data_IF_020978248630
#
_entry.id   IF_020978248630
#
_cell.length_a   1.000
_cell.length_b   1.000
_cell.length_c   1.000
_cell.angle_alpha   90.00
_cell.angle_beta   90.00
_cell.angle_gamma   90.00
#
_symmetry.space_group_name_H-M   'P 1'
#
loop_
_entity.id
_entity.type
_entity.pdbx_description
1 polymer ?
#
# COMPACT_ATOMS: atom_id res chain seq x y z
N UNK A 1 -11.25 -1.56 21.47
CA UNK A 1 -9.52 -2.37 21.16
C UNK A 1 -9.35 -1.49 19.48
N UNK A 2 -8.26 -1.25 19.69
CA UNK A 2 -7.32 -0.68 18.72
C UNK A 2 -6.06 -1.30 18.04
N UNK A 3 -7.28 -1.50 17.06
CA UNK A 3 -6.03 -2.58 15.90
C UNK A 3 -5.33 -1.74 14.80
N UNK A 4 -3.73 -1.75 14.91
CA UNK A 4 -3.32 -1.29 13.40
C UNK A 4 -2.87 -2.30 12.23
N UNK A 5 -2.72 -2.20 10.98
CA UNK A 5 -2.65 -3.79 10.29
C UNK A 5 -1.62 -2.74 8.94
N UNK A 6 -0.07 -3.33 8.99
CA UNK A 6 0.99 -2.72 8.37
C UNK A 6 0.97 -3.78 7.24
N UNK A 7 0.32 -3.27 6.16
CA UNK A 7 0.09 -4.42 4.97
C UNK A 7 0.41 -3.52 3.84
N UNK A 8 1.08 -4.15 2.33
CA UNK A 8 0.57 -3.76 1.23
C UNK A 8 -0.99 -3.88 0.39
N UNK A 9 -1.15 -3.64 -0.93
CA UNK A 9 -1.91 -3.90 -1.39
C UNK A 9 -2.76 -5.14 -1.78
N UNK A 10 -2.47 -6.14 -2.41
CA UNK A 10 -2.91 -6.96 -3.44
C UNK A 10 -3.45 -8.11 -2.25
N UNK A 11 -2.54 -8.90 -1.59
CA UNK A 11 -2.68 -10.12 -1.16
C UNK A 11 -3.99 -10.22 0.42
N UNK A 12 -3.51 -8.42 1.07
CA UNK A 12 -4.06 -8.59 2.65
C UNK A 12 -5.34 -7.93 1.91
N UNK A 13 -5.71 -7.70 0.91
CA UNK A 13 -7.38 -7.82 0.49
C UNK A 13 -7.64 -8.25 0.73
N UNK A 14 -7.27 -9.62 -0.07
CA UNK A 14 -8.01 -11.09 -0.05
C UNK A 14 -8.95 -11.64 1.37
N UNK A 15 -8.11 -11.00 2.58
CA UNK A 15 -8.66 -11.04 3.97
C UNK A 15 -8.73 -10.34 4.70
N UNK A 16 -9.33 -8.93 3.98
CA UNK A 16 -9.84 -7.76 4.77
C UNK A 16 -10.95 -8.10 5.92
N UNK A 17 -11.48 -8.75 5.62
CA UNK A 17 -13.11 -9.76 6.65
C UNK A 17 -12.31 -9.70 7.85
N UNK A 18 -11.34 -10.58 7.86
CA UNK A 18 -10.68 -10.60 9.15
C UNK A 18 -10.31 -10.10 10.02
N UNK A 19 -9.93 -8.37 9.52
CA UNK A 19 -9.78 -7.46 10.07
C UNK A 19 -10.84 -6.29 10.83
N UNK A 20 -11.79 -6.67 10.04
CA UNK A 20 -13.06 -5.96 10.35
C UNK A 20 -13.39 -6.04 11.91
N UNK A 21 -13.50 -4.82 12.17
CA UNK A 21 -14.18 -5.04 14.09
C UNK A 21 -15.68 -5.60 13.83
N UNK A 22 -16.10 -6.39 15.00
CA UNK A 22 -16.83 -6.83 15.61
C UNK A 22 -17.74 -5.43 16.17
N UNK A 23 -17.26 -5.01 17.37
CA UNK A 23 -17.59 -3.50 17.74
C UNK A 23 -17.44 -2.76 17.10
N UNK A 24 -18.67 -1.79 16.79
CA UNK A 24 -18.45 -0.60 16.85
C UNK A 24 -17.20 0.77 17.43
N UNK A 25 -17.12 0.14 18.35
CA UNK A 25 -16.44 1.26 19.68
C UNK A 25 -15.14 1.14 19.12
N UNK A 26 -14.61 -0.59 18.29
CA UNK A 26 -13.04 -0.86 18.10
C UNK A 26 -12.72 -0.16 16.90
N UNK A 27 -11.52 0.60 16.71
CA UNK A 27 -10.76 0.95 15.84
C UNK A 27 -10.07 -0.22 15.15
N UNK A 28 -10.16 0.26 13.63
CA UNK A 28 -9.28 -0.41 12.59
C UNK A 28 -8.03 0.59 11.92
N UNK A 29 -6.84 0.88 11.52
CA UNK A 29 -5.90 1.38 11.22
C UNK A 29 -5.32 0.81 10.06
N UNK A 30 -5.19 1.13 8.78
CA UNK A 30 -4.53 0.16 7.85
C UNK A 30 -3.36 1.15 7.52
N UNK A 31 -2.29 0.89 7.34
CA UNK A 31 -0.86 1.67 6.88
C UNK A 31 -0.16 1.26 6.20
N UNK A 32 -0.16 1.58 4.93
CA UNK A 32 0.43 1.09 3.55
C UNK A 32 1.50 2.30 3.16
N UNK A 33 2.50 1.52 2.64
CA UNK A 33 3.21 1.82 1.96
C UNK A 33 3.12 2.69 0.72
N UNK A 34 3.85 3.86 -0.27
CA UNK A 34 3.85 4.44 -0.62
C UNK A 34 4.86 4.33 -2.21
N UNK A 35 5.29 3.59 -2.10
CA UNK A 35 7.06 3.11 -2.72
C UNK A 35 6.55 2.80 -4.36
N UNK A 36 4.92 1.90 -4.26
CA UNK A 36 4.96 1.52 -5.73
C UNK A 36 4.82 2.15 -7.01
N UNK A 37 5.81 1.78 -7.42
CA UNK A 37 6.36 2.66 -9.18
C UNK A 37 5.66 2.28 -10.73
N UNK A 38 4.73 1.48 -10.44
CA UNK A 38 3.92 0.41 -11.40
C UNK A 38 2.30 0.58 -11.83
N UNK A 39 2.75 0.74 -13.55
CA UNK A 39 1.54 0.24 -13.95
C UNK A 39 0.75 1.53 -13.77
N UNK A 40 -0.40 1.58 -13.54
CA UNK A 40 -1.64 3.01 -13.37
C UNK A 40 -0.93 4.34 -12.23
N UNK A 41 -0.18 3.55 -11.19
CA UNK A 41 0.17 4.91 -10.26
C UNK A 41 1.43 5.03 -11.16
N UNK A 42 2.54 4.38 -11.23
CA UNK A 42 3.91 4.81 -11.88
C UNK A 42 3.69 5.64 -13.27
N UNK A 43 2.36 5.40 -14.17
CA UNK A 43 1.86 6.21 -15.45
C UNK A 43 1.63 7.50 -14.49
N UNK A 44 0.78 7.41 -13.40
CA UNK A 44 0.43 9.36 -12.71
C UNK A 44 1.54 9.62 -12.56
N UNK A 45 2.81 9.30 -11.72
CA UNK A 45 4.58 9.84 -11.44
C UNK A 45 4.69 9.75 -12.25
N UNK A 46 5.15 9.42 -13.69
CA UNK A 46 5.73 9.43 -14.13
C UNK A 46 5.11 11.21 -15.40
N UNK A 47 4.16 11.06 -15.15
CA UNK A 47 3.44 12.71 -16.25
C UNK A 47 3.34 13.86 -14.70
N UNK A 48 3.21 13.51 -13.59
CA UNK A 48 3.18 14.11 -12.11
C UNK A 48 3.82 14.49 -11.55
N UNK A 49 4.35 13.78 -11.07
CA UNK A 49 5.16 13.76 -10.39
C UNK A 49 4.79 12.88 -8.50
N UNK A 50 5.39 12.72 -7.56
CA UNK A 50 5.29 12.69 -6.24
C UNK A 50 5.01 11.26 -6.00
N UNK A 51 4.33 10.68 -4.82
CA UNK A 51 4.40 9.12 -4.50
C UNK A 51 3.37 8.65 -4.94
N UNK A 52 3.22 7.45 -4.72
CA UNK A 52 2.48 6.03 -5.01
C UNK A 52 0.95 6.40 -4.37
N UNK A 53 -0.22 6.30 -4.91
CA UNK A 53 -1.56 6.35 -4.01
C UNK A 53 -2.23 5.04 -3.87
N UNK A 54 -1.71 3.76 -5.37
CA UNK A 54 -2.13 2.48 -5.30
C UNK A 54 -2.56 1.91 -5.00
N UNK A 55 -2.00 1.51 -3.53
CA UNK A 55 -1.72 0.92 -2.39
C UNK A 55 -3.22 1.39 -1.61
N UNK A 56 -3.31 2.45 -1.47
CA UNK A 56 -4.19 3.06 -0.30
C UNK A 56 -5.44 3.64 -1.00
N UNK A 57 -5.59 3.95 -2.47
CA UNK A 57 -6.95 3.59 -3.32
C UNK A 57 -7.41 2.53 -3.50
N UNK A 58 -6.79 1.38 -3.40
CA UNK A 58 -6.88 -0.12 -3.64
C UNK A 58 -7.42 -0.86 -1.99
N UNK A 59 -6.96 -0.12 -0.70
CA UNK A 59 -7.95 -0.76 0.29
C UNK A 59 -9.04 0.25 0.70
N UNK A 60 -8.92 1.53 0.08
CA UNK A 60 -10.40 2.18 0.27
C UNK A 60 -11.60 2.04 -0.80
N UNK A 61 -11.04 1.46 -1.56
CA UNK A 61 -12.11 0.79 -2.76
C UNK A 61 -12.99 -0.19 -2.20
N UNK A 62 -11.83 -1.28 -1.68
CA UNK A 62 -12.16 -2.75 -1.27
C UNK A 62 -13.47 -2.12 0.08
N UNK A 63 -12.74 -1.67 1.27
CA UNK A 63 -13.55 -1.34 2.59
C UNK A 63 -15.21 -0.17 2.01
N UNK A 64 -15.41 0.06 0.76
CA UNK A 64 -16.57 0.77 0.91
C UNK A 64 -17.82 0.06 0.25
N UNK A 65 -18.90 0.74 1.16
CA UNK A 65 -20.01 -0.10 0.85
C UNK A 65 -21.50 0.43 0.28
N UNK A 66 -21.01 1.62 -0.43
CA UNK A 66 -21.58 2.19 -1.78
C UNK A 66 -21.63 1.27 -2.86
N UNK A 67 -22.12 0.48 -3.33
CA UNK A 67 -21.55 -0.75 -4.38
C UNK A 67 -21.46 0.40 -6.07
N UNK A 68 -22.39 1.12 -5.75
CA UNK A 68 -22.05 1.57 -7.45
C UNK A 68 -20.85 2.63 -7.61
N UNK A 69 -20.46 3.15 -6.60
CA UNK A 69 -19.14 3.71 -6.27
C UNK A 69 -17.99 3.10 -6.04
N UNK A 70 -18.24 1.91 -5.60
CA UNK A 70 -16.90 0.81 -5.40
C UNK A 70 -16.84 0.67 -6.93
N UNK A 71 -17.69 0.34 -7.80
CA UNK A 71 -17.36 -0.36 -8.74
C UNK A 71 -16.86 0.49 -10.19
N UNK A 72 -17.27 1.89 -10.02
CA UNK A 72 -16.74 2.66 -10.52
C UNK A 72 -15.10 2.79 -10.47
N UNK A 73 -14.07 2.80 -9.06
CA UNK A 73 -13.38 3.02 -8.60
C UNK A 73 -12.56 2.36 -8.37
N UNK A 74 -13.12 0.78 -8.50
CA UNK A 74 -12.38 -0.39 -9.05
C UNK A 74 -12.39 -0.46 -10.26
N UNK A 75 -13.02 0.10 -11.04
CA UNK A 75 -12.51 -0.06 -12.89
C UNK A 75 -11.33 -0.19 -12.92
N UNK A 76 -10.97 -0.58 -14.07
CA UNK A 76 -9.70 -0.45 -14.66
C UNK A 76 -10.35 -0.11 -16.13
N UNK A 77 -9.08 0.88 -17.20
CA UNK A 77 -9.46 1.27 -18.56
C UNK A 77 -9.17 -0.21 -19.31
N UNK A 78 -9.59 -0.37 -21.18
CA UNK A 78 -9.10 -1.30 -21.60
C UNK A 78 -7.54 -1.31 -21.94
N UNK A 79 -7.07 -2.52 -21.94
CA UNK A 79 -5.61 -2.93 -22.43
C UNK A 79 -4.91 -2.33 -23.56
N UNK A 80 -5.92 -1.82 -24.53
CA UNK A 80 -5.70 -1.01 -25.75
C UNK A 80 -6.16 0.31 -25.63
N UNK A 81 -4.96 0.91 -25.91
CA UNK A 81 -4.97 2.43 -25.75
C UNK A 81 -5.95 3.36 -26.53
N UNK A 82 -6.62 2.99 -27.64
CA UNK A 82 -7.79 3.73 -28.55
C UNK A 82 -9.29 3.20 -28.07
N UNK A 83 -9.28 2.05 -27.44
CA UNK A 83 -10.56 2.04 -26.47
C UNK A 83 -10.19 2.41 -25.20
N UNK A 84 -9.36 2.47 -24.47
CA UNK A 84 -9.26 3.25 -23.22
C UNK A 84 -9.55 4.34 -23.55
N UNK A 85 -9.00 5.15 -24.22
CA UNK A 85 -9.66 6.44 -24.56
C UNK A 85 -10.97 6.73 -24.93
N UNK A 86 -11.70 5.94 -25.72
CA UNK A 86 -12.95 6.10 -26.02
C UNK A 86 -13.69 5.58 -24.64
N UNK A 87 -13.04 4.59 -23.43
CA UNK A 87 -13.96 4.34 -22.61
C UNK A 87 -13.60 5.38 -21.44
N UNK A 88 -12.66 6.22 -21.09
CA UNK A 88 -12.52 7.57 -21.02
C UNK A 88 -13.41 8.81 -20.97
N UNK A 89 -13.58 8.98 -22.40
CA UNK A 89 -14.70 9.80 -22.75
C UNK A 89 -16.01 9.43 -22.06
N UNK A 90 -16.20 8.26 -22.18
CA UNK A 90 -17.48 7.82 -22.05
C UNK A 90 -17.98 7.97 -20.49
N UNK A 91 -17.10 7.43 -19.43
CA UNK A 91 -16.89 7.59 -18.44
C UNK A 91 -17.11 9.13 -18.18
N UNK A 92 -16.56 9.98 -18.11
CA UNK A 92 -15.96 11.55 -17.94
C UNK A 92 -17.43 12.12 -18.38
N UNK A 93 -18.59 11.50 -19.46
CA UNK A 93 -19.52 12.08 -19.68
C UNK A 93 -20.65 11.50 -18.90
N UNK A 94 -20.53 10.42 -18.52
CA UNK A 94 -21.77 9.62 -17.68
C UNK A 94 -22.69 11.22 -17.08
N UNK A 95 -23.83 11.12 -17.20
CA UNK A 95 -24.37 11.38 -16.31
C UNK A 95 -24.70 10.71 -14.73
N UNK A 96 -24.59 9.70 -14.78
CA UNK A 96 -25.23 8.85 -13.96
C UNK A 96 -24.31 8.43 -13.16
N UNK A 97 -22.86 8.60 -13.25
CA UNK A 97 -21.93 8.96 -12.25
C UNK A 97 -21.56 9.78 -11.27
N UNK A 98 -21.57 9.90 -9.98
CA UNK A 98 -21.50 10.57 -8.85
C UNK A 98 -20.68 11.82 -9.14
N UNK A 99 -21.63 12.96 -8.71
CA UNK A 99 -21.06 14.09 -9.58
C UNK A 99 -19.99 14.92 -8.92
N UNK A 100 -19.15 14.20 -7.81
CA UNK A 100 -18.46 14.13 -7.15
C UNK A 100 -17.14 13.86 -7.90
N UNK A 101 -17.39 12.40 -7.88
CA UNK A 101 -16.31 11.81 -8.64
C UNK A 101 -16.20 12.01 -10.14
N UNK A 102 -17.27 12.21 -11.07
CA UNK A 102 -17.30 13.27 -12.27
C UNK A 102 -16.41 14.28 -12.51
N UNK A 103 -16.75 15.27 -11.41
CA UNK A 103 -16.18 16.36 -11.56
C UNK A 103 -14.88 16.35 -11.14
N UNK A 104 -14.10 15.57 -10.62
CA UNK A 104 -12.88 15.26 -10.42
C UNK A 104 -11.75 14.41 -11.70
N UNK A 105 -12.46 13.40 -12.04
CA UNK A 105 -12.10 12.97 -13.44
C UNK A 105 -12.44 13.98 -14.66
N UNK A 106 -13.26 14.55 -15.02
CA UNK A 106 -13.14 15.69 -15.90
C UNK A 106 -12.07 16.33 -15.55
N UNK A 107 -11.67 16.99 -13.84
CA UNK A 107 -10.45 17.91 -13.84
C UNK A 107 -9.50 17.18 -14.25
N UNK A 108 -9.01 15.86 -14.16
CA UNK A 108 -7.69 14.96 -14.60
C UNK A 108 -7.97 15.19 -16.43
N UNK A 109 -9.17 14.86 -16.65
CA UNK A 109 -8.85 15.06 -17.88
C UNK A 109 -8.45 15.77 -18.37
N UNK A 110 -8.34 17.48 -18.26
CA UNK A 110 -8.18 18.74 -18.47
C UNK A 110 -6.38 18.27 -17.91
N UNK A 111 -6.03 18.09 -17.16
CA UNK A 111 -4.57 17.91 -17.10
C UNK A 111 -3.81 17.02 -17.85
N UNK A 112 -4.83 15.96 -18.21
CA UNK A 112 -4.29 14.82 -19.03
C UNK A 112 -3.95 15.34 -20.35
N UNK A 113 -4.64 16.13 -21.46
CA UNK A 113 -4.96 17.17 -22.10
C UNK A 113 -3.51 17.58 -22.15
N UNK A 114 -3.08 17.08 -23.63
CA UNK A 114 -1.30 17.76 -23.87
C UNK A 114 -0.67 16.87 -23.23
N UNK A 115 -0.60 16.23 -22.53
CA UNK A 115 0.49 15.02 -22.11
C UNK A 115 0.91 14.09 -22.77
N UNK A 116 1.39 13.07 -22.52
CA UNK A 116 1.98 11.62 -23.27
C UNK A 116 1.15 10.85 -22.50
N UNK A 117 0.40 10.98 -21.44
CA UNK A 117 -0.06 10.00 -21.00
C UNK A 117 -0.75 8.76 -21.44
N UNK A 118 -0.14 7.99 -20.94
CA UNK A 118 -1.13 6.43 -21.92
C UNK A 118 -2.47 6.33 -20.62
N UNK A 119 -3.65 5.73 -21.38
CA UNK A 119 -4.74 5.50 -20.36
C UNK A 119 -5.07 3.59 -21.00
N UNK A 120 -4.30 3.42 -21.29
CA UNK A 120 -4.33 1.62 -21.17
C UNK A 120 -4.10 0.97 -19.90
N UNK A 121 -4.81 0.43 -19.50
CA UNK A 121 -4.82 -0.55 -18.29
C UNK A 121 -5.10 0.75 -16.97
N UNK A 122 -5.21 1.79 -17.17
CA UNK A 122 -5.38 3.42 -16.11
C UNK A 122 -6.81 2.84 -15.36
N UNK A 123 -6.51 3.01 -13.69
CA UNK A 123 -7.55 2.65 -12.80
C UNK A 123 -8.43 3.84 -12.68
N UNK A 124 -9.43 4.30 -12.93
CA UNK A 124 -10.27 4.42 -12.73
C UNK A 124 -9.92 5.40 -11.07
N UNK A 125 -10.28 4.73 -10.48
CA UNK A 125 -10.28 5.32 -8.65
C UNK A 125 -8.54 6.07 -8.81
N UNK A 126 -7.75 5.48 -9.27
CA UNK A 126 -6.60 6.24 -9.22
C UNK A 126 -6.67 7.59 -10.05
N UNK A 127 -6.95 7.83 -10.93
CA UNK A 127 -7.23 9.06 -11.32
C UNK A 127 -8.12 9.75 -10.62
N UNK A 128 -9.43 9.27 -10.15
CA UNK A 128 -9.80 10.02 -9.20
C UNK A 128 -8.86 10.61 -7.69
N UNK A 129 -8.38 9.51 -7.40
CA UNK A 129 -7.98 9.67 -6.06
C UNK A 129 -6.27 10.76 -6.41
N UNK A 130 -5.55 10.67 -7.20
CA UNK A 130 -4.97 11.78 -7.79
C UNK A 130 -5.28 13.01 -7.76
N UNK A 131 -6.60 13.31 -8.61
CA UNK A 131 -7.11 14.52 -9.07
C UNK A 131 -7.77 15.12 -7.73
N UNK A 132 -8.34 14.42 -6.55
CA UNK A 132 -8.36 14.75 -5.04
C UNK A 132 -7.03 15.27 -4.37
N UNK A 133 -6.24 14.44 -4.67
CA UNK A 133 -4.96 15.33 -3.84
C UNK A 133 -4.45 16.23 -4.70
N UNK A 134 -4.43 15.97 -5.28
CA UNK A 134 -4.18 17.50 -6.21
C UNK A 134 -4.62 19.07 -5.84
N UNK A 135 -5.60 19.00 -5.30
CA UNK A 135 -6.01 19.89 -5.64
C UNK A 135 -6.34 20.15 -3.82
N UNK A 136 -6.49 18.94 -2.97
CA UNK A 136 -6.64 19.02 -1.66
C UNK A 136 -6.28 18.81 -0.31
N UNK A 137 -5.05 18.19 -1.08
CA UNK A 137 -3.65 17.30 -0.37
C UNK A 137 -4.24 15.59 0.03
N UNK A 138 -3.34 15.08 0.01
CA UNK A 138 -3.48 13.46 0.62
C UNK A 138 -4.64 13.12 1.53
N UNK A 139 -4.43 14.20 2.48
CA UNK A 139 -5.63 13.57 4.07
C UNK A 139 -6.83 13.56 3.54
N UNK A 140 -7.32 14.81 3.01
CA UNK A 140 -8.56 15.48 2.50
C UNK A 140 -8.84 14.45 1.33
N UNK A 141 -8.31 14.12 0.32
CA UNK A 141 -8.39 13.08 -0.58
C UNK A 141 -8.89 12.03 -0.01
N UNK A 142 -8.31 11.49 0.72
CA UNK A 142 -8.43 9.96 1.98
C UNK A 142 -9.76 10.29 2.60
N UNK A 143 -9.92 11.34 3.35
CA UNK A 143 -11.65 11.81 3.89
C UNK A 143 -12.63 11.52 3.12
N UNK A 144 -11.92 12.20 2.07
CA UNK A 144 -13.33 12.56 0.58
C UNK A 144 -13.74 10.77 0.23
N UNK A 145 -12.74 10.28 -0.36
CA UNK A 145 -13.19 9.05 -0.55
C UNK A 145 -13.77 7.51 0.76
N UNK A 146 -13.38 8.15 1.83
CA UNK A 146 -13.84 7.45 2.81
C UNK A 146 -15.46 7.98 2.64
N UNK A 147 -15.44 8.97 2.94
CA UNK A 147 -16.77 9.24 2.71
C UNK A 147 -17.67 9.43 1.71
N UNK A 148 -17.51 9.62 0.58
CA UNK A 148 -18.41 9.09 -0.32
C UNK A 148 -18.66 7.07 -1.04
N UNK A 149 -17.56 6.60 -0.37
CA UNK A 149 -17.39 5.43 -0.30
C UNK A 149 -17.97 4.68 0.84
N UNK A 150 -18.77 5.52 1.68
CA UNK A 150 -19.18 4.82 3.07
C UNK A 150 -18.75 4.08 3.82
N UNK A 151 -17.08 4.19 3.66
CA UNK A 151 -16.75 3.35 4.51
C UNK A 151 -16.52 3.78 6.12
N UNK A 152 -17.03 2.78 7.31
CA UNK A 152 -17.27 3.33 8.49
C UNK A 152 -16.04 4.03 9.55
N UNK A 153 -16.45 4.67 9.92
CA UNK A 153 -15.75 6.17 10.88
C UNK A 153 -14.76 5.31 11.77
N UNK A 154 -14.90 4.48 11.61
CA UNK A 154 -14.26 3.56 12.84
C UNK A 154 -12.91 3.01 12.11
N UNK A 155 -12.93 2.76 10.87
CA UNK A 155 -11.98 1.99 9.95
C UNK A 155 -10.96 3.33 9.35
N UNK A 156 -9.69 3.50 9.30
CA UNK A 156 -8.70 4.29 8.68
C UNK A 156 -7.72 3.66 7.91
N UNK A 157 -7.10 4.35 6.63
CA UNK A 157 -6.61 4.06 6.20
C UNK A 157 -5.22 5.30 5.83
N UNK A 158 -4.20 4.92 6.43
CA UNK A 158 -2.89 5.99 6.26
C UNK A 158 -2.09 5.61 4.73
N UNK A 159 -1.60 6.15 4.71
CA UNK A 159 0.07 5.96 3.63
C UNK A 159 0.84 5.85 4.80
N UNK A 160 2.30 5.52 5.29
CA UNK A 160 3.27 5.37 6.37
C UNK A 160 3.83 6.81 5.94
N UNK A 161 3.99 7.61 4.67
CA UNK A 161 4.73 9.04 4.64
C UNK A 161 3.75 9.65 3.06
N UNK A 162 3.70 11.15 3.07
CA UNK A 162 3.28 11.50 1.72
C UNK A 162 4.20 12.42 1.31
N UNK A 163 5.91 11.93 2.02
CA UNK A 163 7.06 12.38 0.96
C UNK A 163 7.05 11.82 -0.54
N UNK A 164 7.34 12.21 -1.07
CA UNK A 164 8.21 11.53 -2.24
C UNK A 164 8.75 11.07 -2.43
N UNK A 165 8.88 9.42 -2.60
CA UNK A 165 9.37 8.45 -2.12
C UNK A 165 9.95 7.17 -3.18
N UNK A 166 10.63 6.61 -3.52
CA UNK A 166 11.27 5.32 -4.03
C UNK A 166 11.84 4.47 -2.92
N UNK A 167 11.75 2.92 -3.62
CA UNK A 167 12.59 2.52 -2.66
C UNK A 167 13.79 1.23 -3.25
N UNK A 168 15.05 1.02 -2.51
CA UNK A 168 16.38 0.45 -3.31
C UNK A 168 16.10 -0.65 -2.47
N UNK A 169 16.76 -2.20 -2.92
CA UNK A 169 16.98 -3.47 -2.14
C UNK A 169 18.75 -3.16 -2.54
N UNK A 170 19.20 -3.12 -1.23
CA UNK A 170 20.97 -3.85 -1.54
C UNK A 170 20.40 -5.24 -1.22
N UNK A 171 21.48 -6.02 -2.33
CA UNK A 171 21.10 -7.57 -2.19
C UNK A 171 22.63 -8.03 -1.11
N UNK A 172 22.41 -8.79 -0.64
CA UNK A 172 23.68 -10.03 -0.58
C UNK A 172 24.91 -9.93 -0.99
N UNK A 173 25.35 -9.98 -2.39
CA UNK A 173 26.04 -9.90 -3.32
C UNK A 173 26.59 -8.49 -3.46
N UNK A 174 26.16 -7.81 -2.77
CA UNK A 174 26.60 -5.59 -3.28
C UNK A 174 25.50 -5.10 -4.32
N UNK A 175 25.00 -6.10 -4.89
CA UNK A 175 24.27 -5.10 -6.18
C UNK A 175 22.98 -4.68 -5.62
N UNK A 176 22.64 -3.59 -6.22
CA UNK A 176 21.78 -2.30 -5.99
C UNK A 176 20.44 -2.80 -6.71
N UNK A 177 19.12 -2.93 -6.70
CA UNK A 177 18.05 -2.53 -7.25
C UNK A 177 17.10 -1.64 -7.03
N UNK A 178 16.54 -0.68 -7.90
CA UNK A 178 16.02 1.03 -7.71
C UNK A 178 14.44 0.63 -8.13
N UNK A 179 13.55 0.63 -7.51
CA UNK A 179 12.22 0.58 -8.02
C UNK A 179 11.57 -0.19 -7.37
N UNK A 180 10.31 -0.14 -6.58
CA UNK A 180 9.44 -1.64 -6.30
C UNK A 180 9.62 -2.76 -6.96
N UNK A 181 8.60 -2.48 -8.50
CA UNK A 181 8.56 -2.57 -9.31
C UNK A 181 9.47 -3.61 -10.10
N UNK A 182 10.95 -2.86 -10.36
CA UNK A 182 11.91 -4.15 -10.14
C UNK A 182 12.50 -5.31 -9.56
N UNK A 183 12.05 -4.64 -7.91
CA UNK A 183 12.57 -5.54 -7.17
C UNK A 183 11.17 -7.07 -6.83
N UNK A 184 10.08 -6.61 -7.09
CA UNK A 184 8.89 -7.96 -6.78
C UNK A 184 8.59 -8.04 -8.20
N UNK A 185 8.31 -7.41 -9.15
CA UNK A 185 7.27 -7.75 -9.84
C UNK A 185 8.16 -6.61 -11.51
N UNK A 186 9.08 -7.30 -12.01
CA UNK A 186 10.34 -6.79 -13.04
C UNK A 186 9.49 -6.31 -14.38
N UNK A 187 9.61 -5.62 -15.53
CA UNK A 187 8.85 -5.61 -16.18
C UNK A 187 9.20 -5.98 -17.80
N UNK A 188 8.33 -6.95 -18.12
CA UNK A 188 8.01 -7.60 -19.31
C UNK A 188 7.91 -6.96 -20.34
N UNK A 189 9.17 -6.34 -20.82
CA UNK A 189 9.21 -5.85 -22.62
C UNK A 189 9.42 -4.40 -22.09
N UNK A 190 9.30 -3.14 -22.88
CA UNK A 190 9.61 -1.88 -23.09
C UNK A 190 8.30 -1.06 -22.60
N UNK A 191 7.80 -0.99 -21.51
CA UNK A 191 7.00 -0.18 -21.07
C UNK A 191 6.53 -0.46 -19.09
N UNK A 192 6.85 0.36 -18.61
CA UNK A 192 6.72 -0.09 -17.48
C UNK A 192 5.08 -0.02 -16.73
N UNK A 193 4.22 0.42 -17.91
CA UNK A 193 2.50 -0.46 -17.52
C UNK A 193 2.77 -1.67 -17.58
N UNK A 194 3.40 -2.49 -18.08
CA UNK A 194 3.51 -4.31 -18.17
C UNK A 194 4.57 -4.38 -17.13
N UNK A 195 3.92 -4.96 -16.16
CA UNK A 195 4.85 -5.34 -14.87
C UNK A 195 3.99 -7.10 -14.80
N UNK A 196 4.86 -7.66 -14.69
CA UNK A 196 4.63 -9.24 -14.64
C UNK A 196 4.66 -9.05 -12.73
N UNK A 197 3.72 -9.37 -12.38
CA UNK A 197 2.55 -9.54 -11.37
C UNK A 197 3.17 -11.09 -10.77
N UNK A 198 3.73 -12.23 -11.97
CA UNK A 198 3.18 -13.30 -11.74
C UNK A 198 4.86 -13.80 -11.77
N UNK A 199 5.82 -12.98 -11.93
CA UNK A 199 6.99 -13.27 -11.81
C UNK A 199 8.02 -14.10 -10.61
N UNK A 200 8.08 -15.24 -10.81
CA UNK A 200 8.46 -16.14 -9.37
C UNK A 200 10.07 -16.16 -10.18
N UNK A 201 10.42 -15.96 -10.70
CA UNK A 201 11.69 -15.83 -10.74
C UNK A 201 12.78 -15.19 -9.66
N UNK A 202 13.21 -16.42 -8.71
CA UNK A 202 14.02 -15.39 -7.56
C UNK A 202 14.88 -14.38 -7.68
N UNK A 203 15.01 -13.58 -6.93
CA UNK A 203 16.23 -12.68 -7.23
C UNK A 203 17.86 -13.56 -7.02
N UNK A 204 19.03 -12.70 -7.70
CA UNK A 204 19.97 -13.22 -8.09
C UNK A 204 21.05 -13.82 -6.19
N UNK A 205 20.00 -12.95 -5.89
CA UNK A 205 21.09 -13.21 -4.28
C UNK A 205 20.10 -12.21 -3.41
N UNK A 206 19.87 -12.68 -1.99
CA UNK A 206 18.53 -12.51 -1.18
C UNK A 206 18.84 -10.73 -0.75
N UNK A 207 18.15 -9.87 -0.64
CA UNK A 207 17.89 -8.94 0.28
C UNK A 207 18.30 -8.50 1.58
N UNK A 208 19.62 -7.77 1.41
CA UNK A 208 20.12 -7.28 2.70
C UNK A 208 19.56 -6.51 3.73
N UNK A 209 18.83 -5.23 2.55
CA UNK A 209 18.53 -4.23 2.96
C UNK A 209 17.81 -3.47 2.07
N UNK A 210 16.38 -2.79 2.63
CA UNK A 210 15.56 -1.81 1.80
C UNK A 210 15.79 -0.32 2.54
N UNK A 211 15.86 0.26 1.88
CA UNK A 211 15.97 1.92 2.01
C UNK A 211 15.22 2.96 1.56
N UNK A 212 14.92 3.66 1.93
CA UNK A 212 14.41 4.80 0.64
C UNK A 212 15.72 5.64 -0.45
N UNK A 213 14.86 6.42 -1.74
CA UNK A 213 15.62 6.96 -2.61
C UNK A 213 14.91 8.03 -3.15
N UNK A 214 15.32 8.90 -3.58
CA UNK A 214 14.27 9.59 -4.33
C UNK A 214 14.60 9.28 -5.87
N UNK A 215 13.77 9.59 -6.59
CA UNK A 215 14.33 9.20 -8.40
C UNK A 215 15.12 10.12 -8.60
N UNK A 216 16.05 9.50 -9.69
CA UNK A 216 17.07 10.34 -10.40
C UNK A 216 18.34 10.27 -9.14
N UNK A 217 18.45 10.13 -7.69
CA UNK A 217 19.89 10.30 -6.55
C UNK A 217 19.91 8.19 -7.04
N UNK A 218 21.34 8.32 -6.33
CA UNK A 218 22.02 7.07 -5.92
C UNK A 218 21.73 6.47 -4.80
N UNK A 219 22.80 5.68 -4.39
CA UNK A 219 22.50 5.38 -3.14
C UNK A 219 23.03 6.55 -2.01
N UNK A 220 22.25 6.74 -1.36
CA UNK A 220 22.98 8.04 -0.20
C UNK A 220 21.63 9.02 0.41
N UNK A 221 22.17 8.68 1.56
CA UNK A 221 21.69 9.52 2.96
C UNK A 221 19.96 9.89 2.96
N UNK A 222 19.16 9.97 1.73
CA UNK A 222 17.58 10.38 2.04
C UNK A 222 17.03 9.24 2.60
N UNK A 223 17.49 8.53 3.41
CA UNK A 223 16.49 7.51 4.55
C UNK A 223 16.19 8.07 5.12
N UNK A 224 16.04 9.18 5.56
CA UNK A 224 14.87 9.90 6.89
C UNK A 224 13.79 10.36 5.94
N UNK A 225 13.01 9.57 6.10
CA UNK A 225 11.66 9.13 5.25
C UNK A 225 10.44 9.95 6.63
N UNK A 226 9.60 11.01 6.76
CA UNK A 226 9.15 10.74 8.10
C UNK A 226 8.04 10.43 8.19
N UNK A 227 7.38 9.77 9.02
CA UNK A 227 6.16 9.11 9.06
C UNK A 227 4.74 10.62 9.12
N UNK A 228 3.81 10.42 8.37
CA UNK A 228 2.71 11.08 8.83
C UNK A 228 2.14 10.83 10.86
N UNK A 229 1.64 12.08 10.91
CA UNK A 229 1.71 12.19 12.11
C UNK A 229 0.27 11.43 12.42
N UNK A 230 -1.09 11.05 11.60
CA UNK A 230 -1.90 10.25 11.98
C UNK A 230 -1.62 8.87 12.27
N UNK A 231 -0.55 8.44 11.41
CA UNK A 231 0.04 7.04 11.62
C UNK A 231 1.22 6.65 12.86
N UNK A 232 1.64 7.90 13.09
CA UNK A 232 2.19 7.90 14.52
C UNK A 232 1.21 7.53 15.68
N UNK A 233 0.27 8.49 15.60
CA UNK A 233 -0.33 8.67 16.32
C UNK A 233 -1.07 7.16 16.42
N UNK A 234 -1.62 6.63 15.43
CA UNK A 234 -2.29 5.06 15.05
C UNK A 234 -1.73 4.12 15.48
N UNK A 235 -0.05 3.88 15.48
CA UNK A 235 0.61 3.47 16.26
C UNK A 235 0.80 3.32 17.41
N UNK A 236 0.94 4.99 17.82
CA UNK A 236 1.31 5.00 19.42
C UNK A 236 -0.08 4.62 20.44
N UNK A 237 -1.36 4.78 20.03
CA UNK A 237 -2.34 4.55 20.64
C UNK A 237 -2.98 2.85 20.40
N UNK A 238 -1.98 1.99 19.54
CA UNK A 238 -2.86 0.64 19.26
C UNK A 238 -2.56 -0.26 20.23
N UNK A 239 -3.80 -1.07 20.68
CA UNK A 239 -3.64 -2.25 21.25
C UNK A 239 -2.77 -3.74 20.79
N UNK A 240 -2.98 -3.31 19.38
CA UNK A 240 -2.65 -4.48 18.40
C UNK A 240 -1.79 -4.10 17.26
N UNK A 241 -0.69 -4.33 16.99
CA UNK A 241 -0.35 -4.25 15.63
C UNK A 241 -0.05 -5.59 14.96
N UNK A 242 -0.69 -5.76 13.73
CA UNK A 242 -0.78 -6.95 13.06
C UNK A 242 0.38 -6.63 11.27
N UNK A 243 1.17 -7.34 11.18
CA UNK A 243 2.35 -7.07 10.48
C UNK A 243 1.66 -8.36 9.25
N UNK A 244 0.61 -7.42 8.04
CA UNK A 244 -0.22 -8.62 7.58
C UNK A 244 0.66 -9.54 6.29
N UNK A 245 0.14 -10.20 5.43
CA UNK A 245 0.43 -10.59 4.06
C UNK A 245 1.03 -10.01 3.52
N UNK A 246 1.80 -10.21 2.37
CA UNK A 246 2.17 -9.18 1.58
C UNK A 246 3.57 -9.30 1.25
N UNK A 247 4.64 -8.63 0.20
CA UNK A 247 5.80 -8.76 -0.01
C UNK A 247 6.37 -8.11 1.07
N UNK A 248 7.29 -8.62 1.89
CA UNK A 248 8.31 -8.54 3.27
C UNK A 248 8.70 -6.98 3.20
N UNK A 249 9.49 -7.26 1.99
CA UNK A 249 10.60 -6.45 1.43
C UNK A 249 10.23 -4.97 0.50
N UNK A 250 8.72 -5.15 0.16
CA UNK A 250 8.08 -3.85 -0.47
C UNK A 250 7.68 -3.46 -0.10
N UNK A 251 6.44 -4.18 0.89
CA UNK A 251 5.18 -3.68 1.30
C UNK A 251 4.90 -3.31 2.99
N UNK A 252 5.98 -4.11 3.80
CA UNK A 252 6.23 -4.05 5.26
C UNK A 252 7.37 -3.54 5.83
N UNK A 253 8.38 -4.24 5.36
CA UNK A 253 9.09 -3.15 5.83
C UNK A 253 9.89 -1.82 5.29
N UNK A 254 9.22 -1.40 4.26
CA UNK A 254 9.38 0.34 3.50
C UNK A 254 8.80 1.19 5.11
N UNK A 255 7.19 0.73 5.45
CA UNK A 255 6.63 1.47 6.54
C UNK A 255 7.19 0.99 7.88
N UNK A 256 8.10 0.30 8.03
CA UNK A 256 8.58 0.23 9.13
C UNK A 256 10.13 0.85 9.33
N UNK A 257 10.40 1.16 8.14
CA UNK A 257 11.86 1.52 8.42
C UNK A 257 11.46 3.53 8.16
N UNK A 258 10.42 3.53 8.07
CA UNK A 258 10.02 4.80 7.74
C UNK A 258 10.04 5.54 9.41
N UNK A 259 11.00 6.58 9.40
CA UNK A 259 11.55 7.49 10.47
C UNK A 259 9.88 7.95 11.01
N UNK A 260 10.10 7.83 12.74
CA UNK A 260 9.29 7.87 13.80
C UNK A 260 8.60 6.31 13.89
N UNK A 261 8.23 6.14 13.37
CA UNK A 261 7.28 4.46 13.34
C UNK A 261 7.86 3.66 14.40
N UNK A 262 9.16 3.20 14.50
CA UNK A 262 9.99 1.88 15.54
C UNK A 262 10.04 2.93 16.61
N UNK A 263 9.52 4.40 16.67
CA UNK A 263 9.78 4.33 18.01
C UNK A 263 8.24 4.70 18.70
N UNK A 264 7.32 4.72 18.57
CA UNK A 264 6.33 4.57 18.53
C UNK A 264 5.47 3.37 18.92
N UNK A 265 6.53 2.30 18.52
CA UNK A 265 5.72 0.80 18.59
C UNK A 265 6.18 0.58 20.03
N UNK A 266 5.30 0.41 21.18
CA UNK A 266 5.33 -0.05 22.58
C UNK A 266 6.15 -1.31 22.57
N UNK A 267 6.27 -1.88 23.60
CA UNK A 267 6.89 -3.34 24.33
C UNK A 267 5.59 -3.75 24.48
N UNK A 268 4.42 -3.71 25.28
CA UNK A 268 3.23 -4.12 25.73
C UNK A 268 2.11 -4.16 24.90
N UNK A 269 2.26 -3.61 23.46
CA UNK A 269 1.53 -3.75 22.37
C UNK A 269 1.36 -5.17 21.93
N UNK A 270 0.99 -6.05 21.67
CA UNK A 270 0.68 -7.51 20.95
C UNK A 270 0.93 -6.72 19.45
N UNK A 271 2.00 -8.00 19.33
CA UNK A 271 2.46 -7.97 17.89
C UNK A 271 1.84 -9.27 17.13
N UNK A 272 1.50 -9.18 16.18
CA UNK A 272 0.98 -9.96 15.28
C UNK A 272 1.33 -10.69 14.12
N UNK A 273 2.22 -11.35 13.26
CA UNK A 273 2.69 -11.41 11.98
C UNK A 273 2.22 -12.54 11.50
N UNK A 274 1.62 -12.44 10.23
CA UNK A 274 0.80 -13.43 9.21
C UNK A 274 2.01 -13.73 8.23
N UNK A 275 2.15 -14.60 8.09
CA UNK A 275 3.57 -15.03 6.49
C UNK A 275 2.88 -15.50 5.17
N UNK A 276 3.13 -15.39 4.16
CA UNK A 276 2.83 -15.60 3.07
C UNK A 276 2.72 -16.92 3.40
N UNK A 277 1.79 -17.31 2.20
CA UNK A 277 1.53 -19.25 2.45
C UNK A 277 2.33 -19.77 1.37
N UNK A 278 3.36 -18.73 0.71
CA UNK A 278 4.06 -19.31 -0.51
C UNK A 278 5.15 -18.14 -0.84
N UNK A 279 6.71 -18.44 -0.71
CA UNK A 279 8.03 -18.08 -1.15
C UNK A 279 7.26 -16.92 -2.34
N UNK A 280 8.05 -15.63 -2.34
CA UNK A 280 7.85 -14.90 -3.63
C UNK A 280 9.32 -14.57 -4.01
N UNK A 281 9.51 -13.67 -5.40
CA UNK A 281 11.15 -13.29 -5.54
C UNK A 281 11.61 -12.61 -4.50
N UNK A 282 11.08 -12.09 -3.35
CA UNK A 282 12.30 -11.61 -2.16
C UNK A 282 12.29 -12.52 -1.66
N UNK A 283 11.52 -13.39 -1.55
CA UNK A 283 11.77 -14.45 -0.01
C UNK A 283 12.25 -15.33 -0.06
N UNK A 284 12.65 -15.80 -1.38
CA UNK A 284 13.07 -17.07 -1.94
C UNK A 284 14.18 -17.64 -0.69
N UNK A 285 13.50 -18.90 0.02
CA UNK A 285 14.56 -19.72 0.81
C UNK A 285 14.69 -18.96 2.24
N UNK A 286 13.74 -18.26 2.82
CA UNK A 286 13.16 -17.49 4.19
C UNK A 286 12.50 -18.45 4.83
N UNK A 287 12.23 -18.66 5.89
CA UNK A 287 11.46 -19.72 6.91
C UNK A 287 10.89 -17.85 7.40
N UNK A 288 10.06 -18.92 8.30
CA UNK A 288 8.99 -17.81 8.93
C UNK A 288 9.98 -16.71 10.43
N UNK A 289 10.79 -17.80 10.96
CA UNK A 289 11.85 -16.88 11.63
C UNK A 289 12.40 -15.85 11.04
N UNK A 290 13.09 -16.05 9.82
CA UNK A 290 13.06 -14.98 8.98
C UNK A 290 12.81 -14.13 8.87
N UNK A 291 11.54 -14.50 8.20
CA UNK A 291 10.19 -12.91 8.43
C UNK A 291 10.39 -12.25 9.85
N UNK A 292 10.44 -13.00 10.97
CA UNK A 292 10.56 -11.80 12.52
C UNK A 292 11.05 -11.42 12.56
N UNK A 293 12.87 -12.04 12.06
CA UNK A 293 14.15 -11.60 12.45
C UNK A 293 14.27 -9.95 11.15
N UNK A 294 13.78 -10.31 9.94
CA UNK A 294 13.93 -9.40 9.00
C UNK A 294 13.01 -7.87 9.88
N UNK A 295 11.68 -8.14 10.37
CA UNK A 295 10.69 -7.40 11.15
C UNK A 295 11.38 -6.67 12.33
N UNK A 296 11.89 -7.00 13.07
CA UNK A 296 12.67 -7.05 14.34
C UNK A 296 13.72 -6.02 13.76
N UNK A 297 14.58 -6.02 12.61
CA UNK A 297 15.83 -5.70 12.16
C UNK A 297 15.37 -4.32 11.97
N UNK A 298 14.05 -4.02 10.91
CA UNK A 298 13.63 -2.90 10.29
C UNK A 298 13.37 -1.87 11.51
N UNK A 299 13.30 -2.54 12.67
CA UNK A 299 12.35 -1.54 14.12
C UNK A 299 13.93 -1.68 14.94
N UNK A 300 14.50 -1.53 14.50
CA UNK A 300 16.44 -1.31 15.14
C UNK A 300 16.34 -2.44 16.45
N UNK A 301 16.13 -3.32 16.35
CA UNK A 301 15.65 -4.43 17.20
C UNK A 301 15.50 -3.41 18.78
N UNK A 302 14.68 -2.60 18.62
CA UNK A 302 14.08 -2.33 19.92
C UNK A 302 13.27 -2.60 20.64
N UNK A 303 12.22 -3.41 19.80
CA UNK A 303 11.19 -3.65 20.11
C UNK A 303 11.31 -5.68 20.10
N UNK A 304 12.49 -6.25 20.52
CA UNK A 304 12.35 -7.78 20.09
C UNK A 304 11.93 -8.70 21.06
N UNK A 305 10.97 -8.20 21.62
CA UNK A 305 11.34 -9.26 22.38
C UNK A 305 9.46 -10.44 22.82
N UNK A 306 8.76 -9.33 22.26
CA UNK A 306 6.69 -10.05 22.20
C UNK A 306 6.20 -9.88 20.75
N UNK A 307 6.81 -10.18 19.81
CA UNK A 307 6.27 -10.85 18.67
C UNK A 307 5.26 -11.87 18.76
N UNK A 308 4.28 -12.21 19.09
CA UNK A 308 3.49 -13.27 19.43
C UNK A 308 3.13 -14.02 18.19
N UNK A 309 3.05 -14.98 17.97
CA UNK A 309 2.57 -15.96 16.95
C UNK A 309 2.35 -15.64 15.43
N UNK A 310 3.35 -16.33 14.99
CA UNK A 310 3.17 -16.31 13.60
C UNK A 310 1.75 -17.40 13.02
N UNK A 311 1.15 -16.45 12.99
CA UNK A 311 -0.50 -17.39 12.35
C UNK A 311 -0.75 -17.90 10.72
N UNK A 312 -0.05 -18.84 10.50
CA UNK A 312 -0.86 -18.89 9.28
C UNK A 312 -2.15 -18.93 8.75
N UNK A 313 -2.38 -18.28 7.85
CA UNK A 313 -3.72 -17.76 6.95
C UNK A 313 -4.66 -19.37 7.16
N UNK A 314 -3.69 -19.97 7.21
CA UNK A 314 -4.81 -21.30 6.89
C UNK A 314 -4.95 -22.11 8.65
N UNK A 315 -5.19 -20.99 9.45
CA UNK A 315 -5.68 -21.16 11.08
C UNK A 315 -6.94 -20.65 10.99
N UNK A 316 -7.91 -21.84 11.67
CA UNK A 316 -9.45 -21.18 11.80
C UNK A 316 -9.77 -20.09 12.17
N UNK A 317 -9.30 -19.34 13.09
CA UNK A 317 -9.37 -17.97 13.08
C UNK A 317 -8.39 -16.41 13.24
N UNK A 318 -8.01 -16.07 12.26
CA UNK A 318 -6.90 -15.29 12.13
C UNK A 318 -7.83 -14.26 13.48
N UNK A 319 -9.41 -13.47 12.97
CA UNK A 319 -10.23 -12.69 13.59
C UNK A 319 -10.17 -12.73 14.91
N UNK A 320 -10.45 -14.27 15.59
CA UNK A 320 -9.83 -14.33 16.50
C UNK A 320 -8.81 -14.46 17.67
N UNK A 321 -7.70 -14.32 16.82
CA UNK A 321 -6.05 -14.07 17.44
C UNK A 321 -6.24 -12.65 17.37
N UNK A 322 -6.37 -12.10 16.52
CA UNK A 322 -6.54 -10.08 16.61
C UNK A 322 -7.51 -9.55 17.53
N UNK A 323 -8.62 -10.25 17.67
CA UNK A 323 -9.53 -9.70 19.17
C UNK A 323 -9.18 -10.61 20.36
N UNK A 324 -8.58 -11.64 20.44
CA UNK A 324 -8.44 -12.30 21.65
C UNK A 324 -7.98 -10.99 22.82
N UNK A 325 -8.81 -10.86 24.08
CA UNK A 325 -8.57 -10.26 24.91
C UNK A 325 -7.24 -10.98 25.73
N UNK A 326 -6.12 -10.33 26.52
CA UNK A 326 -5.30 -10.99 27.01
C UNK A 326 -5.57 -11.44 28.40
N UNK A 327 -5.52 -13.16 28.52
CA UNK A 327 -5.74 -13.77 29.77
C UNK A 327 -4.26 -12.50 30.40
N UNK A 328 -5.54 -11.87 31.58
CA UNK A 328 -5.39 -11.24 33.19
C UNK A 328 -4.09 -11.82 33.90
#
# INVERSE_FOLDING_TARGET
>A
MKVVVISGGTATNNIIEEFLPSNKDDKLTFILPVSDNGGSSGELQRIFGGFSIGDIRSRLVRLMTNESIQEILMHRLSNDEIEARKEWERIINDREIDIIIRSFLNFMDVQIEGSDMKLARASIGNMFLFGCKMIMGMKEAIELMNKIGGIPNNIHIYGCTYEDVNIYAKLANGKIIIGQSEISHPVNGNSQLMIDKECEIPLESPIKKVGYVKEGEGEGDNDDKFANDETLQAIEEADTIVYSIGSLWTSIVPVLITKGISERIRRDQRKILLVNGWPDRETSGMNREDYKNTIAQALDKRVDECIDIVVDPLIESIRGSIYKTNPQ
#
